data_IF_210068825315
#
_entry.id   IF_210068825315
#
_cell.length_a   1.000
_cell.length_b   1.000
_cell.length_c   1.000
_cell.angle_alpha   90.00
_cell.angle_beta   90.00
_cell.angle_gamma   90.00
#
_symmetry.space_group_name_H-M   'P 1'
#
loop_
_entity.id
_entity.type
_entity.pdbx_description
1 polymer ?
#
# COMPACT_ATOMS: atom_id res chain seq x y z
N UNK A 1 5.14 0.98 15.57
CA UNK A 1 3.48 0.06 15.29
C UNK A 1 2.70 1.65 15.59
N UNK A 2 1.60 1.32 14.47
CA UNK A 2 -0.15 1.92 14.06
C UNK A 2 -0.53 1.51 14.94
N UNK A 3 -1.46 2.81 15.61
CA UNK A 3 -2.30 2.52 16.56
C UNK A 3 -3.86 2.80 15.72
N UNK A 4 -4.67 2.14 15.94
CA UNK A 4 -5.73 2.29 14.87
C UNK A 4 -7.06 3.26 15.95
N UNK A 5 -7.85 3.77 15.12
CA UNK A 5 -9.19 4.63 16.25
C UNK A 5 -9.45 3.28 17.75
N UNK A 6 -9.72 2.08 17.67
CA UNK A 6 -10.08 1.39 18.36
C UNK A 6 -9.32 0.97 19.27
N UNK A 7 -8.07 1.58 19.33
CA UNK A 7 -7.33 1.21 20.65
C UNK A 7 -5.81 -0.06 20.06
N UNK A 8 -6.37 -0.78 18.54
CA UNK A 8 -5.83 -1.94 18.31
C UNK A 8 -4.25 -1.30 17.49
N UNK A 9 -3.16 -2.17 18.21
CA UNK A 9 -1.78 -2.15 17.66
C UNK A 9 -1.39 -3.08 16.42
N UNK A 10 -1.49 -2.55 15.18
CA UNK A 10 -0.81 -2.89 14.03
C UNK A 10 1.10 -2.62 13.95
N UNK A 11 1.46 -4.19 13.99
CA UNK A 11 3.06 -3.90 13.69
C UNK A 11 3.12 -3.99 12.59
N UNK A 12 2.99 -2.66 11.58
CA UNK A 12 2.94 -2.68 10.33
C UNK A 12 4.37 -3.64 9.28
N UNK A 13 5.31 -3.63 9.85
CA UNK A 13 6.74 -4.25 9.31
C UNK A 13 6.60 -5.72 8.59
N UNK A 14 5.92 -6.92 9.78
CA UNK A 14 5.73 -7.66 9.25
C UNK A 14 4.43 -7.92 7.87
N UNK A 15 3.39 -7.39 7.81
CA UNK A 15 2.66 -6.75 6.72
C UNK A 15 3.27 -6.52 5.86
N UNK A 16 4.20 -5.33 5.74
CA UNK A 16 4.55 -4.81 4.45
C UNK A 16 5.98 -5.75 4.05
N UNK A 17 6.05 -6.49 4.75
CA UNK A 17 7.33 -7.85 4.28
C UNK A 17 6.32 -9.08 3.29
N UNK A 18 4.86 -9.55 4.08
CA UNK A 18 4.16 -9.94 3.20
C UNK A 18 3.72 -9.49 1.79
N UNK A 19 3.69 -8.52 1.78
CA UNK A 19 2.85 -7.45 0.56
C UNK A 19 4.33 -7.46 -0.75
N UNK A 20 5.29 -7.19 0.06
CA UNK A 20 6.77 -6.78 -0.86
C UNK A 20 6.96 -8.18 -1.66
N UNK A 21 6.35 -9.26 -0.95
CA UNK A 21 6.51 -10.95 -1.46
C UNK A 21 5.98 -11.00 -3.20
N UNK A 22 4.86 -10.22 -3.31
CA UNK A 22 3.88 -9.99 -4.19
C UNK A 22 4.76 -9.56 -5.47
N UNK A 23 4.38 -10.10 -6.69
CA UNK A 23 5.27 -9.69 -7.40
C UNK A 23 4.76 -8.31 -8.20
N UNK A 24 3.69 -7.94 -7.64
CA UNK A 24 2.90 -6.62 -8.35
C UNK A 24 3.52 -5.79 -7.17
N UNK A 25 4.45 -5.78 -6.12
CA UNK A 25 4.52 -4.51 -5.37
C UNK A 25 6.20 -4.08 -4.96
N UNK A 26 6.71 -3.72 -5.86
CA UNK A 26 8.35 -3.12 -5.46
C UNK A 26 8.25 -2.49 -4.16
N UNK A 27 7.87 -1.63 -3.61
CA UNK A 27 7.56 -1.40 -1.85
C UNK A 27 6.25 -0.74 -1.52
N UNK A 28 6.19 -1.09 -0.69
CA UNK A 28 5.01 -0.40 0.60
C UNK A 28 4.68 -0.05 1.47
N UNK A 29 4.37 1.33 2.22
CA UNK A 29 3.87 1.33 3.09
C UNK A 29 2.87 1.41 3.26
N UNK A 30 2.00 1.18 4.78
CA UNK A 30 1.10 1.19 5.72
C UNK A 30 0.87 1.96 6.44
N UNK A 31 -0.22 3.20 6.48
CA UNK A 31 -0.90 3.78 7.06
C UNK A 31 -1.69 3.65 7.86
N UNK A 32 -2.19 4.49 8.85
CA UNK A 32 -3.62 4.06 9.41
C UNK A 32 -3.65 4.35 10.79
N UNK A 33 -2.78 5.92 11.19
CA UNK A 33 -2.58 6.36 12.82
C UNK A 33 -4.00 7.09 12.66
N UNK A 34 -4.51 6.61 14.18
CA UNK A 34 -5.39 7.29 14.48
C UNK A 34 -7.10 6.80 13.34
N UNK A 35 -7.01 6.48 12.39
CA UNK A 35 -7.99 5.35 11.23
C UNK A 35 -8.39 4.50 11.86
N UNK A 36 -9.85 4.42 11.30
CA UNK A 36 -10.57 3.02 11.80
C UNK A 36 -9.89 2.00 10.97
N UNK A 37 -9.21 2.11 10.07
CA UNK A 37 -8.50 0.72 9.65
C UNK A 37 -7.57 1.24 8.79
N UNK A 38 -6.41 0.40 8.89
CA UNK A 38 -5.32 0.60 7.65
C UNK A 38 -5.81 0.80 6.28
N UNK A 39 -4.53 1.37 5.59
CA UNK A 39 -4.53 1.53 4.47
C UNK A 39 -3.17 1.63 3.92
N UNK A 40 -2.67 1.11 2.46
CA UNK A 40 -1.28 1.04 2.06
C UNK A 40 -1.16 1.94 1.07
N UNK A 41 0.41 2.51 0.82
CA UNK A 41 0.77 3.42 -0.24
C UNK A 41 1.97 2.45 -1.08
N UNK A 42 1.19 2.01 -2.09
CA UNK A 42 2.07 1.30 -3.21
C UNK A 42 3.06 1.56 -3.94
N UNK A 43 3.77 1.10 -4.34
CA UNK A 43 5.22 1.28 -5.42
C UNK A 43 4.73 0.16 -5.90
N UNK A 44 4.37 1.07 -6.83
CA UNK A 44 3.41 -0.57 -8.19
C UNK A 44 5.22 -1.29 -8.87
N UNK A 45 5.08 -2.73 -9.52
CA UNK A 45 5.70 -2.98 -10.85
C UNK A 45 5.20 -3.19 -11.75
N UNK A 46 4.99 -2.27 -12.63
CA UNK A 46 4.07 -1.23 -13.72
C UNK A 46 3.81 -2.66 -14.80
N UNK A 47 4.31 -3.12 -15.36
CA UNK A 47 4.69 -4.41 -16.21
C UNK A 47 3.55 -5.42 -15.37
N UNK A 48 4.24 -6.01 -14.47
CA UNK A 48 3.87 -6.91 -13.89
C UNK A 48 2.02 -6.72 -13.80
N UNK A 49 1.77 -5.36 -13.00
CA UNK A 49 0.31 -5.41 -12.66
C UNK A 49 -0.49 -5.28 -13.69
N UNK A 50 0.06 -4.57 -15.17
CA UNK A 50 -0.76 -4.86 -16.15
C UNK A 50 -1.17 -5.99 -16.73
N UNK A 51 -0.55 -6.89 -16.47
CA UNK A 51 -0.30 -8.28 -16.94
C UNK A 51 -1.50 -9.19 -16.03
N UNK A 52 -1.14 -8.54 -15.14
CA UNK A 52 -2.16 -9.31 -13.91
C UNK A 52 -3.70 -8.82 -13.84
N UNK A 53 -3.67 -7.76 -14.11
CA UNK A 53 -5.19 -6.95 -14.29
C UNK A 53 -5.63 -7.38 -15.56
N UNK A 54 -4.57 -7.70 -16.80
CA UNK A 54 -5.58 -8.24 -17.83
C UNK A 54 -6.25 -9.64 -17.84
N UNK A 55 -5.26 -10.53 -16.72
CA UNK A 55 -6.15 -11.98 -16.42
C UNK A 55 -7.19 -11.46 -15.29
N UNK A 56 -7.37 -10.35 -14.77
CA UNK A 56 -8.38 -10.46 -13.81
C UNK A 56 -9.74 -10.10 -15.00
N UNK A 57 -9.47 -9.67 -16.17
CA UNK A 57 -10.43 -8.67 -17.22
C UNK A 57 -10.79 -7.48 -17.07
N UNK A 58 -9.40 -6.89 -16.28
CA UNK A 58 -9.51 -5.63 -16.28
C UNK A 58 -7.96 -5.11 -17.43
N UNK A 59 -8.68 -3.66 -17.98
CA UNK A 59 -7.65 -3.05 -19.03
C UNK A 59 -7.33 -2.02 -18.49
N UNK A 60 -6.03 -1.58 -18.18
CA UNK A 60 -5.74 -0.41 -17.68
C UNK A 60 -4.19 0.20 -18.22
N UNK A 61 -4.67 1.90 -18.53
CA UNK A 61 -3.25 2.43 -18.99
C UNK A 61 -1.75 2.28 -18.59
N UNK A 62 -1.12 2.55 -19.65
CA UNK A 62 0.54 2.28 -19.48
C UNK A 62 1.05 3.19 -18.12
N UNK A 63 -0.01 3.97 -17.50
CA UNK A 63 0.88 4.74 -16.38
C UNK A 63 -0.22 4.22 -15.34
N UNK A 64 -0.97 3.46 -15.00
CA UNK A 64 -1.33 3.06 -14.76
C UNK A 64 -3.04 3.55 -14.29
N UNK A 65 -2.99 4.68 -14.65
CA UNK A 65 -3.79 5.79 -14.45
C UNK A 65 -3.49 7.36 -13.76
N UNK A 66 -2.05 6.90 -13.86
CA UNK A 66 -1.24 8.26 -12.59
C UNK A 66 -1.50 7.80 -11.69
N UNK A 67 -1.23 8.88 -10.70
CA UNK A 67 -1.16 8.51 -9.11
C UNK A 67 -2.11 9.44 -8.37
N UNK A 68 -3.06 8.50 -7.39
CA UNK A 68 -3.06 7.48 -7.03
C UNK A 68 -3.54 6.15 -7.64
N UNK A 69 -3.94 6.44 -9.16
CA UNK A 69 -4.16 4.84 -9.97
C UNK A 69 -5.67 5.02 -10.15
N UNK A 70 -5.63 4.37 -11.15
CA UNK A 70 -7.17 3.94 -11.90
C UNK A 70 -8.16 3.29 -10.10
N UNK A 71 -9.45 4.06 -10.23
CA UNK A 71 -10.14 3.40 -9.27
C UNK A 71 -10.56 1.96 -9.39
N UNK A 72 -10.89 1.39 -10.07
CA UNK A 72 -10.98 0.05 -10.82
C UNK A 72 -9.72 -0.69 -10.21
N UNK A 73 -8.93 -0.56 -10.78
CA UNK A 73 -7.41 -1.10 -10.73
C UNK A 73 -7.09 -1.20 -9.11
N UNK A 74 -7.14 -0.10 -8.23
CA UNK A 74 -7.45 0.09 -7.08
C UNK A 74 -7.95 -0.42 -5.74
N UNK A 75 -9.16 -0.99 -6.51
CA UNK A 75 -9.94 -1.54 -5.64
C UNK A 75 -9.50 -3.43 -5.91
N UNK A 76 -8.86 -3.66 -6.77
CA UNK A 76 -8.66 -5.20 -7.13
C UNK A 76 -7.16 -5.19 -6.60
N UNK A 77 -6.44 -4.28 -6.45
CA UNK A 77 -4.87 -4.22 -5.79
C UNK A 77 -5.23 -4.16 -4.67
N UNK A 78 -6.70 -3.65 -3.64
CA UNK A 78 -6.77 -3.84 -2.64
C UNK A 78 -7.16 -5.44 -2.48
N UNK A 79 -8.27 -5.71 -2.68
CA UNK A 79 -8.70 -7.20 -2.47
C UNK A 79 -7.39 -8.06 -2.58
N UNK A 80 -6.66 -7.97 -3.79
CA UNK A 80 -5.30 -8.86 -3.71
C UNK A 80 -4.57 -8.87 -2.11
N UNK A 81 -3.72 -7.54 -2.30
CA UNK A 81 -3.26 -7.18 -0.63
C UNK A 81 -4.11 -7.71 0.54
N UNK A 82 -5.67 -7.53 0.52
CA UNK A 82 -6.64 -8.15 1.65
C UNK A 82 -5.79 -9.47 1.61
N UNK A 83 -6.25 -10.17 0.32
CA UNK A 83 -6.11 -12.22 0.14
C UNK A 83 -4.52 -12.36 0.47
N UNK A 84 -3.62 -11.91 0.41
CA UNK A 84 -2.14 -12.44 0.95
C UNK A 84 -2.09 -12.07 2.50
N UNK A 85 -2.79 -10.53 3.17
CA UNK A 85 -2.53 -10.06 4.56
C UNK A 85 -3.40 -11.37 5.11
N UNK A 86 -4.58 -12.08 4.86
CA UNK A 86 -5.44 -13.08 5.01
C UNK A 86 -4.67 -14.34 5.04
N UNK A 87 -4.12 -14.86 4.46
CA UNK A 87 -3.46 -16.13 4.12
C UNK A 87 -2.17 -16.38 5.05
N UNK A 88 -1.55 -14.83 6.01
CA UNK A 88 -0.29 -15.21 7.16
C UNK A 88 -0.85 -15.99 8.02
N UNK A 89 0.15 -16.48 8.55
CA UNK A 89 -0.09 -17.41 9.51
C UNK A 89 -0.22 -16.63 10.55
N UNK A 90 -1.10 -16.91 11.71
CA UNK A 90 -1.85 -15.83 12.59
C UNK A 90 -2.53 -14.11 12.55
N UNK A 91 -2.95 -14.32 11.11
CA UNK A 91 -3.52 -13.02 10.67
C UNK A 91 -4.76 -12.49 11.56
N UNK A 92 -4.61 -11.62 11.69
CA UNK A 92 -6.11 -10.88 12.56
C UNK A 92 -6.76 -10.57 11.91
N UNK A 93 -8.18 -10.29 11.77
CA UNK A 93 -8.94 -9.55 11.29
C UNK A 93 -8.53 -8.11 10.92
N UNK A 94 -8.29 -7.49 12.06
CA UNK A 94 -7.91 -5.89 11.62
C UNK A 94 -6.50 -6.12 11.37
N UNK A 95 -5.80 -6.33 10.58
CA UNK A 95 -4.90 -6.41 9.43
C UNK A 95 -5.46 -6.41 8.58
N UNK A 96 -6.13 -5.23 8.21
CA UNK A 96 -6.74 -5.98 6.96
C UNK A 96 -7.02 -3.95 5.85
N UNK A 97 -6.65 -3.84 4.93
CA UNK A 97 -6.78 -2.46 4.28
C UNK A 97 -8.18 -1.86 3.64
N UNK A 98 -8.65 -0.98 3.97
CA UNK A 98 -9.93 -0.13 3.63
C UNK A 98 -9.39 1.01 1.98
N UNK A 99 -8.11 0.77 1.48
CA UNK A 99 -8.01 0.97 0.05
C UNK A 99 -6.52 1.34 0.23
N UNK A 100 -5.98 1.26 -0.97
CA UNK A 100 -4.38 1.50 -1.26
C UNK A 100 -3.97 2.88 -2.28
N UNK A 101 -2.95 3.51 -2.69
CA UNK A 101 -2.64 4.53 -3.44
C UNK A 101 -1.48 4.19 -4.28
N UNK A 102 -1.22 4.54 -5.34
CA UNK A 102 -0.14 4.12 -5.85
C UNK A 102 0.88 5.70 -6.01
N UNK A 103 2.15 5.28 -5.51
CA UNK A 103 3.03 6.58 -5.10
C UNK A 103 4.27 5.92 -6.05
N UNK A 104 5.22 7.38 -5.91
CA UNK A 104 6.16 7.34 -6.42
C UNK A 104 7.55 6.35 -5.37
N UNK A 105 8.40 6.06 -6.32
CA UNK A 105 9.71 5.10 -5.30
C UNK A 105 10.47 6.37 -4.01
N UNK A 106 10.50 5.67 -2.94
CA UNK A 106 11.22 5.55 -1.85
C UNK A 106 12.67 5.10 -1.80
N UNK A 107 13.58 6.09 -2.15
CA UNK A 107 14.92 6.09 -2.11
C UNK A 107 15.79 6.84 -1.32
N UNK A 108 17.40 6.66 -0.85
CA UNK A 108 18.52 7.49 -0.04
C UNK A 108 17.92 8.69 -0.55
N UNK A 109 17.98 9.34 -2.05
CA UNK A 109 18.28 9.57 -2.95
C UNK A 109 17.39 11.16 -2.45
N UNK A 110 16.15 10.63 -2.54
CA UNK A 110 15.10 11.25 -2.48
C UNK A 110 14.29 11.75 -0.65
N UNK A 111 15.57 11.51 0.00
CA UNK A 111 15.41 11.21 1.53
C UNK A 111 14.21 10.46 2.42
N UNK A 112 13.62 9.47 1.49
CA UNK A 112 12.19 8.60 2.28
C UNK A 112 13.18 7.69 2.68
N UNK A 113 14.08 7.21 2.43
CA UNK A 113 14.49 6.20 3.36
C UNK A 113 16.12 6.05 3.84
N UNK A 114 16.37 5.69 5.22
CA UNK A 114 17.94 5.92 5.53
C UNK A 114 18.72 5.34 4.75
N UNK A 115 19.56 5.44 5.25
CA UNK A 115 21.27 4.80 4.38
C UNK A 115 20.99 3.10 4.95
N UNK A 116 20.19 2.73 5.90
CA UNK A 116 20.02 1.24 6.01
C UNK A 116 19.09 0.94 4.91
N UNK A 117 18.65 1.68 4.45
CA UNK A 117 17.01 1.21 3.71
C UNK A 117 15.85 0.87 4.51
N UNK A 118 15.96 1.53 5.78
CA UNK A 118 14.71 2.19 6.90
C UNK A 118 13.90 2.92 5.81
N UNK A 119 12.52 2.84 5.99
CA UNK A 119 11.51 3.99 5.89
C UNK A 119 11.69 4.91 6.62
N UNK A 120 11.50 6.23 6.15
CA UNK A 120 10.78 7.24 7.17
C UNK A 120 9.85 7.67 6.88
N UNK A 121 8.90 7.42 7.95
CA UNK A 121 7.54 7.06 7.57
C UNK A 121 7.12 8.68 7.72
N UNK A 122 7.37 9.36 8.49
CA UNK A 122 6.63 10.73 8.67
C UNK A 122 7.35 11.52 7.22
N UNK A 123 8.17 11.27 6.77
CA UNK A 123 8.42 11.92 5.55
C UNK A 123 7.74 11.31 4.11
N UNK A 124 7.31 10.04 4.25
CA UNK A 124 6.57 9.81 2.88
C UNK A 124 5.17 9.75 3.47
N UNK A 125 5.22 9.83 4.37
CA UNK A 125 3.15 10.39 4.77
C UNK A 125 3.24 11.73 4.12
N UNK A 126 4.27 13.10 4.53
CA UNK A 126 4.10 14.28 4.28
C UNK A 126 4.09 14.41 2.67
N UNK A 127 4.91 13.69 1.71
CA UNK A 127 5.05 13.93 0.25
C UNK A 127 3.60 12.98 -0.13
N UNK A 128 2.99 12.21 0.40
CA UNK A 128 1.92 11.54 -0.20
C UNK A 128 0.79 11.90 0.58
N UNK A 129 0.62 12.95 1.05
CA UNK A 129 -0.65 13.60 2.31
C UNK A 129 -1.76 13.29 1.25
N UNK A 130 -2.07 13.80 0.15
CA UNK A 130 -3.12 13.87 -0.80
C UNK A 130 -3.23 12.19 -1.12
N UNK A 131 -2.59 11.46 -1.68
CA UNK A 131 -3.04 10.09 -1.88
C UNK A 131 -3.71 9.36 -0.56
N UNK A 132 -2.87 9.70 1.17
CA UNK A 132 -3.50 9.36 1.93
C UNK A 132 -5.10 9.71 1.87
N UNK A 133 -5.09 10.83 2.30
CA UNK A 133 -6.51 11.62 2.38
C UNK A 133 -7.08 11.06 1.31
N UNK A 134 -6.86 10.44 -0.09
CA UNK A 134 -7.91 9.65 -0.96
C UNK A 134 -8.22 8.53 -0.58
N UNK A 135 -7.38 7.41 0.28
CA UNK A 135 -7.62 6.58 0.62
C UNK A 135 -8.75 6.78 1.35
N UNK A 136 -8.82 7.73 2.68
CA UNK A 136 -9.90 7.86 3.85
C UNK A 136 -11.22 8.42 3.53
N UNK A 137 -11.33 8.86 1.96
CA UNK A 137 -12.20 9.47 1.47
C UNK A 137 -12.49 11.17 1.61
N UNK A 138 -11.14 11.80 2.13
CA UNK A 138 -11.10 13.17 2.63
C UNK A 138 -10.80 14.13 1.21
#
# INVERSE_FOLDING_TARGET
TIVLSSGENIEPGPLEEALVASPLIEQVMLVGQDERQLGALLVPRVEPIRAWASEQGLSVAEDLGGRPGDSALLNLLMRECNRVLRLRPGARGDERLCGVGLVEPFSIENGLLTQTLKQRRDRISRRDAAVIERIYGR
#
